data_IF_528158248953
#
_entry.id   IF_528158248953
#
_cell.length_a   1.000
_cell.length_b   1.000
_cell.length_c   1.000
_cell.angle_alpha   90.00
_cell.angle_beta   90.00
_cell.angle_gamma   90.00
#
_symmetry.space_group_name_H-M   'P 1'
#
loop_
_entity.id
_entity.type
_entity.pdbx_description
1 polymer ?
#
# COMPACT_ATOMS: atom_id res chain seq x y z
N UNK A 1 31.97 26.93 27.81
CA UNK A 1 31.07 26.82 27.13
C UNK A 1 30.25 25.59 26.81
N UNK A 2 29.38 25.21 27.61
CA UNK A 2 28.97 23.57 27.34
C UNK A 2 27.63 23.49 26.67
N UNK A 3 27.69 22.41 25.75
CA UNK A 3 26.51 22.43 24.90
C UNK A 3 25.66 21.89 25.72
N UNK A 4 24.41 22.06 25.82
CA UNK A 4 23.50 21.21 26.70
C UNK A 4 22.80 20.69 25.18
N UNK A 5 22.86 18.98 25.12
CA UNK A 5 21.81 18.54 24.40
C UNK A 5 20.50 18.54 24.83
N UNK A 6 19.36 18.82 24.32
CA UNK A 6 18.34 18.12 24.18
C UNK A 6 17.61 16.81 25.33
N UNK A 7 17.05 16.91 25.92
CA UNK A 7 16.28 15.59 26.45
C UNK A 7 15.12 14.91 26.15
N UNK A 8 14.81 14.31 25.40
CA UNK A 8 13.57 13.71 24.72
C UNK A 8 13.10 13.23 25.95
N UNK A 9 11.93 13.39 26.78
CA UNK A 9 11.43 12.85 27.71
C UNK A 9 9.80 12.11 27.00
N UNK A 10 10.13 10.76 27.44
CA UNK A 10 8.96 10.21 27.51
C UNK A 10 7.77 10.29 27.19
N UNK A 11 7.06 10.83 26.65
CA UNK A 11 5.68 10.69 26.10
C UNK A 11 4.82 9.83 26.28
N UNK A 12 4.08 10.02 27.65
CA UNK A 12 3.02 9.07 28.00
C UNK A 12 2.33 8.00 27.02
N UNK A 13 1.93 6.61 27.78
CA UNK A 13 1.44 6.17 26.83
C UNK A 13 -0.80 7.09 26.97
N UNK A 14 -1.33 6.90 26.10
CA UNK A 14 -2.50 6.98 25.98
C UNK A 14 -3.04 6.02 25.79
N UNK A 15 -4.65 5.92 27.02
CA UNK A 15 -5.52 4.79 27.09
C UNK A 15 -6.43 5.22 26.09
N UNK A 16 -6.49 4.72 24.46
CA UNK A 16 -7.58 4.75 23.67
C UNK A 16 -9.25 4.48 24.48
N UNK A 17 -10.19 5.59 24.40
CA UNK A 17 -11.42 5.53 24.96
C UNK A 17 -11.87 4.46 24.70
N UNK A 18 -13.14 3.75 25.36
CA UNK A 18 -13.62 2.73 25.74
C UNK A 18 -14.81 3.81 25.05
N UNK A 19 -15.40 3.46 23.81
CA UNK A 19 -16.50 4.44 23.17
C UNK A 19 -17.55 3.45 22.39
N UNK A 20 -17.55 1.87 22.36
CA UNK A 20 -18.70 1.16 21.36
C UNK A 20 -19.51 0.75 22.27
N UNK A 21 -21.09 1.65 21.54
CA UNK A 21 -22.05 0.86 22.35
C UNK A 21 -22.49 -0.11 21.70
N UNK A 22 -22.87 -1.08 22.71
CA UNK A 22 -22.96 -2.67 22.47
C UNK A 22 -24.18 -3.10 21.21
N UNK A 23 -24.13 -3.55 19.94
CA UNK A 23 -24.39 -3.80 19.34
C UNK A 23 -25.69 -4.43 19.94
N UNK A 24 -27.57 -4.46 19.40
CA UNK A 24 -28.48 -5.18 19.43
C UNK A 24 -27.89 -6.53 19.77
N UNK A 25 -28.57 -7.66 20.58
CA UNK A 25 -28.52 -8.98 20.60
C UNK A 25 -29.35 -9.26 19.38
N UNK A 26 -28.84 -9.88 18.37
CA UNK A 26 -29.69 -10.46 17.15
C UNK A 26 -29.31 -11.88 17.58
N UNK A 27 -29.86 -12.49 18.24
CA UNK A 27 -30.00 -14.00 18.08
C UNK A 27 -30.22 -14.60 17.02
N UNK A 28 -29.42 -14.64 15.98
CA UNK A 28 -29.00 -15.70 14.71
C UNK A 28 -28.30 -16.88 15.15
N UNK A 29 -29.49 -17.77 15.47
CA UNK A 29 -28.83 -19.45 15.73
C UNK A 29 -28.06 -20.18 14.38
N UNK A 30 -26.68 -20.04 14.28
CA UNK A 30 -25.63 -20.18 13.45
C UNK A 30 -25.17 -21.68 14.82
N UNK A 31 -25.35 -22.61 14.12
CA UNK A 31 -24.68 -24.09 14.71
C UNK A 31 -23.13 -23.53 14.49
N UNK A 32 -21.87 -23.83 15.85
CA UNK A 32 -20.84 -23.80 15.23
C UNK A 32 -19.96 -25.04 14.46
N UNK A 33 -19.71 -24.62 13.18
CA UNK A 33 -19.51 -25.88 12.35
C UNK A 33 -17.80 -25.26 12.13
N UNK A 34 -16.58 -25.46 13.08
CA UNK A 34 -15.71 -24.88 13.43
C UNK A 34 -14.23 -25.89 12.64
N UNK A 35 -14.81 -26.80 12.57
CA UNK A 35 -13.91 -27.74 11.89
C UNK A 35 -13.57 -27.81 10.04
N UNK A 36 -14.98 -27.28 10.06
CA UNK A 36 -14.93 -26.91 8.23
C UNK A 36 -14.19 -25.98 7.91
N UNK A 37 -13.80 -25.10 8.59
CA UNK A 37 -13.04 -23.60 8.33
C UNK A 37 -11.34 -24.11 8.10
N UNK A 38 -10.96 -24.92 9.08
CA UNK A 38 -9.20 -25.75 9.29
C UNK A 38 -9.54 -26.88 7.95
N UNK A 39 -10.06 -27.55 7.39
CA UNK A 39 -10.36 -28.60 6.09
C UNK A 39 -10.23 -27.95 4.96
N UNK A 40 -10.89 -26.82 4.96
CA UNK A 40 -10.87 -25.65 3.28
C UNK A 40 -9.62 -25.18 3.69
N UNK A 41 -8.91 -24.68 4.53
CA UNK A 41 -7.44 -24.05 5.21
C UNK A 41 -6.64 -25.07 4.50
N UNK A 42 -6.88 -26.57 4.86
CA UNK A 42 -5.51 -27.53 4.90
C UNK A 42 -5.85 -27.94 3.13
N UNK A 43 -6.97 -27.60 2.67
CA UNK A 43 -7.45 -28.07 0.88
C UNK A 43 -6.92 -26.95 -0.18
N UNK A 44 -7.28 -25.81 0.78
CA UNK A 44 -6.10 -24.52 0.21
C UNK A 44 -4.81 -24.74 0.24
N UNK A 45 -4.18 -25.11 0.99
CA UNK A 45 -2.94 -25.67 1.05
C UNK A 45 -2.10 -26.40 0.32
N UNK A 46 -2.78 -27.50 -0.13
CA UNK A 46 -2.22 -28.47 -0.97
C UNK A 46 -2.48 -28.32 -2.07
N UNK A 47 -3.66 -27.99 -2.47
CA UNK A 47 -3.78 -27.33 -4.52
C UNK A 47 -3.21 -26.60 -4.90
N UNK A 48 -2.82 -25.73 -4.23
CA UNK A 48 -0.79 -24.54 -4.06
C UNK A 48 0.31 -25.61 -4.64
N UNK A 49 0.60 -26.50 -3.65
CA UNK A 49 1.60 -27.07 -3.94
C UNK A 49 1.69 -28.00 -5.31
N UNK A 50 0.68 -28.44 -5.31
CA UNK A 50 0.78 -29.26 -7.47
C UNK A 50 0.81 -28.20 -7.89
N UNK A 51 0.29 -27.34 -8.16
CA UNK A 51 0.06 -26.18 -9.13
C UNK A 51 1.71 -25.85 -9.33
N UNK A 52 2.68 -25.75 -8.08
CA UNK A 52 4.08 -25.46 -7.50
C UNK A 52 5.04 -26.38 -8.54
N UNK A 53 4.72 -27.35 -8.31
CA UNK A 53 5.73 -28.15 -9.38
C UNK A 53 5.34 -28.47 -10.85
N UNK A 54 4.32 -28.12 -11.16
CA UNK A 54 3.80 -27.67 -12.84
C UNK A 54 4.68 -26.57 -13.03
N UNK A 55 4.69 -25.83 -12.26
CA UNK A 55 5.34 -24.52 -12.90
C UNK A 55 6.76 -24.35 -12.83
N UNK A 56 7.61 -24.72 -12.02
CA UNK A 56 8.93 -24.98 -11.98
C UNK A 56 9.65 -25.80 -13.16
N UNK A 57 8.52 -26.91 -13.66
CA UNK A 57 9.23 -27.44 -14.96
C UNK A 57 9.09 -25.96 -16.26
N UNK A 58 8.18 -24.96 -16.31
CA UNK A 58 7.66 -24.22 -17.38
C UNK A 58 8.76 -22.72 -17.55
N UNK A 59 8.76 -22.67 -16.56
CA UNK A 59 10.36 -21.59 -16.08
C UNK A 59 11.52 -22.24 -16.46
N UNK A 60 11.86 -23.06 -16.47
CA UNK A 60 13.27 -23.14 -16.82
C UNK A 60 13.66 -23.49 -18.51
N UNK A 61 12.47 -23.41 -19.33
CA UNK A 61 11.95 -23.24 -20.58
C UNK A 61 11.59 -21.83 -21.07
N UNK A 62 11.46 -20.57 -20.15
CA UNK A 62 10.90 -19.38 -20.69
C UNK A 62 12.77 -18.59 -20.18
N UNK A 63 13.15 -19.07 -19.57
CA UNK A 63 14.88 -18.14 -19.69
C UNK A 63 15.47 -17.79 -20.46
N UNK A 64 15.19 -18.96 -21.84
CA UNK A 64 16.36 -18.83 -22.58
C UNK A 64 16.17 -18.01 -23.69
N UNK A 65 15.18 -17.60 -23.78
CA UNK A 65 14.42 -16.47 -25.23
C UNK A 65 13.52 -15.49 -24.76
N UNK A 66 13.93 -14.30 -24.79
CA UNK A 66 13.63 -12.87 -25.16
C UNK A 66 13.78 -11.90 -24.18
N UNK A 67 14.26 -10.93 -23.24
CA UNK A 67 13.99 -10.07 -22.56
C UNK A 67 15.19 -9.20 -23.36
N UNK A 68 15.20 -8.29 -24.34
CA UNK A 68 15.23 -7.31 -24.64
C UNK A 68 14.59 -6.08 -24.08
N UNK A 69 14.58 -5.87 -22.63
CA UNK A 69 13.85 -4.82 -22.06
C UNK A 69 14.93 -3.70 -21.95
N UNK A 70 14.60 -2.62 -22.13
CA UNK A 70 14.88 -0.94 -22.02
C UNK A 70 15.83 -0.53 -20.77
N UNK A 71 17.15 -0.28 -21.74
CA UNK A 71 18.15 0.16 -20.20
C UNK A 71 17.37 1.49 -19.92
N UNK A 72 17.13 1.45 -18.10
CA UNK A 72 16.72 2.49 -17.17
C UNK A 72 18.24 3.07 -16.87
N UNK A 73 17.80 4.61 -17.83
CA UNK A 73 18.85 5.62 -16.61
C UNK A 73 19.18 4.77 -15.37
N UNK A 74 20.59 4.24 -14.85
CA UNK A 74 20.85 4.61 -14.01
C UNK A 74 21.18 5.33 -12.54
N UNK A 75 19.88 5.86 -12.20
CA UNK A 75 20.32 7.14 -11.24
C UNK A 75 21.53 6.24 -10.18
N UNK A 76 22.46 7.00 -10.22
CA UNK A 76 23.70 6.47 -9.33
C UNK A 76 23.22 7.15 -8.38
N UNK A 77 23.23 6.32 -6.96
CA UNK A 77 23.20 7.04 -5.51
C UNK A 77 24.50 7.38 -5.36
N UNK A 78 24.51 8.39 -4.80
CA UNK A 78 25.85 8.99 -4.27
C UNK A 78 26.34 7.96 -3.13
N UNK A 79 27.52 7.22 -3.20
CA UNK A 79 28.17 6.54 -2.43
C UNK A 79 28.46 6.63 -1.36
N UNK A 80 27.46 5.40 -0.59
CA UNK A 80 28.06 5.58 1.30
C UNK A 80 29.60 5.89 1.69
N UNK A 81 30.38 6.56 2.52
CA UNK A 81 31.24 6.66 3.11
C UNK A 81 31.56 5.09 3.89
N UNK A 82 32.91 4.81 4.21
CA UNK A 82 32.99 3.77 4.92
C UNK A 82 32.32 3.52 6.79
N UNK A 83 32.44 4.81 6.80
CA UNK A 83 32.13 4.67 8.47
C UNK A 83 30.21 4.82 8.39
N UNK A 84 29.67 5.60 7.56
CA UNK A 84 27.85 5.27 7.33
C UNK A 84 27.78 3.92 6.51
N UNK A 85 28.27 3.23 6.01
CA UNK A 85 28.33 1.72 5.71
C UNK A 85 28.37 0.82 7.00
N UNK A 86 29.62 1.03 7.69
CA UNK A 86 29.82 0.40 9.05
C UNK A 86 28.17 0.70 10.09
N UNK A 87 28.15 2.04 9.98
CA UNK A 87 26.69 2.57 11.03
C UNK A 87 25.66 2.01 10.61
N UNK A 88 25.20 1.69 9.07
CA UNK A 88 24.09 1.30 8.55
C UNK A 88 24.48 -0.29 8.63
N UNK A 89 25.26 -1.31 8.10
CA UNK A 89 25.52 -2.66 8.51
C UNK A 89 24.68 -2.74 10.19
N UNK A 90 25.68 -2.36 11.41
CA UNK A 90 24.87 -2.24 12.82
C UNK A 90 23.22 -2.10 12.91
N UNK A 91 23.17 -1.04 12.62
CA UNK A 91 21.46 -0.76 12.49
C UNK A 91 20.52 -1.71 11.46
N UNK A 92 20.88 -2.07 10.70
CA UNK A 92 20.60 -3.39 9.90
C UNK A 92 20.58 -4.77 11.05
N UNK A 93 21.79 -4.98 11.42
CA UNK A 93 21.18 -6.10 12.12
C UNK A 93 20.89 -5.86 13.48
N UNK A 94 20.51 -4.69 14.53
CA UNK A 94 19.59 -4.34 15.14
C UNK A 94 18.46 -4.49 15.13
N UNK A 95 17.46 -3.84 13.74
CA UNK A 95 16.52 -3.92 13.30
C UNK A 95 16.23 -5.40 12.78
N UNK A 96 17.39 -6.12 12.34
CA UNK A 96 16.82 -8.15 12.75
C UNK A 96 16.46 -8.26 13.60
N UNK A 97 17.52 -8.16 14.77
CA UNK A 97 17.51 -8.34 16.17
C UNK A 97 16.29 -8.23 17.13
N UNK A 98 15.38 -6.85 16.76
CA UNK A 98 14.16 -6.40 17.10
C UNK A 98 13.14 -7.00 16.68
N UNK A 99 12.91 -7.68 15.66
CA UNK A 99 12.13 -7.96 14.50
C UNK A 99 12.12 -9.72 14.42
N UNK A 100 12.92 -10.17 15.15
CA UNK A 100 13.28 -11.86 15.02
C UNK A 100 11.80 -12.58 15.56
N UNK A 101 11.39 -12.17 16.81
CA UNK A 101 10.46 -12.66 17.86
C UNK A 101 8.94 -11.40 17.71
N UNK A 102 8.92 -10.91 16.45
CA UNK A 102 7.70 -9.91 16.54
C UNK A 102 6.84 -10.79 16.13
N UNK A 103 5.78 -11.00 17.20
CA UNK A 103 4.47 -11.45 16.66
C UNK A 103 3.62 -11.30 15.38
N UNK A 104 2.76 -11.63 14.59
CA UNK A 104 2.62 -11.25 13.50
C UNK A 104 1.29 -10.32 14.14
N UNK A 105 1.70 -8.77 13.37
CA UNK A 105 0.66 -7.81 13.43
C UNK A 105 -0.65 -8.15 12.53
N UNK A 106 -1.65 -8.83 13.51
CA UNK A 106 -2.56 -9.24 13.23
C UNK A 106 -3.78 -8.26 13.64
N UNK A 107 -4.10 -7.56 14.60
CA UNK A 107 -4.79 -6.58 15.09
C UNK A 107 -4.10 -4.78 15.35
N UNK A 108 -2.84 -5.09 15.33
CA UNK A 108 -2.55 -3.56 15.19
C UNK A 108 -1.04 -3.68 14.50
N UNK A 109 -1.35 -3.02 12.79
CA UNK A 109 -0.26 -3.16 12.42
C UNK A 109 1.24 -1.93 13.06
N UNK A 110 2.08 -2.66 11.99
CA UNK A 110 3.47 -1.48 12.48
C UNK A 110 3.04 0.09 11.75
N UNK A 111 3.48 0.79 12.72
CA UNK A 111 3.09 2.12 12.85
C UNK A 111 4.59 2.69 11.37
N UNK A 112 3.86 3.41 10.26
CA UNK A 112 4.74 3.69 9.22
C UNK A 112 5.75 5.02 9.61
N UNK A 113 6.99 4.50 9.04
CA UNK A 113 8.19 5.89 9.74
C UNK A 113 7.77 6.84 8.90
N UNK A 114 8.05 8.35 9.65
CA UNK A 114 7.76 9.58 8.83
C UNK A 114 8.63 10.46 10.15
N UNK A 115 8.78 11.71 9.38
CA UNK A 115 8.68 12.58 10.64
C UNK A 115 7.91 13.09 11.33
N UNK A 116 6.98 12.69 11.12
CA UNK A 116 5.53 12.82 12.35
C UNK A 116 5.29 11.90 12.73
N UNK A 117 3.68 12.09 13.44
CA UNK A 117 3.21 11.21 14.31
C UNK A 117 2.27 10.86 13.38
N UNK A 118 2.57 9.83 12.05
CA UNK A 118 1.77 8.94 11.30
C UNK A 118 0.70 8.04 11.63
N UNK A 119 -0.58 8.04 11.13
CA UNK A 119 -1.41 7.48 11.67
C UNK A 119 -2.12 6.08 10.85
N UNK A 120 -0.99 6.00 10.09
CA UNK A 120 -0.85 4.73 8.55
C UNK A 120 0.05 3.87 9.37
N UNK A 121 -0.53 2.23 9.84
CA UNK A 121 -0.13 1.44 9.81
C UNK A 121 0.50 0.00 8.98
N UNK A 122 1.37 -0.36 8.60
CA UNK A 122 1.56 -1.32 7.60
C UNK A 122 1.75 -2.58 8.41
N UNK A 123 1.15 -3.82 7.74
CA UNK A 123 0.85 -5.03 8.52
C UNK A 123 1.68 -6.14 8.24
N UNK A 124 2.60 -5.72 7.34
CA UNK A 124 3.67 -6.84 6.61
C UNK A 124 4.83 -6.17 6.40
N UNK A 125 5.50 -5.17 7.22
CA UNK A 125 6.34 -4.50 7.00
C UNK A 125 6.62 -3.64 8.13
N UNK A 126 8.02 -3.63 8.72
CA UNK A 126 8.62 -2.91 9.53
C UNK A 126 9.01 -1.42 8.91
N UNK A 127 9.35 -0.20 9.36
CA UNK A 127 9.42 1.15 8.44
C UNK A 127 10.38 1.61 10.08
N UNK A 128 11.45 2.34 9.69
CA UNK A 128 12.68 2.96 10.63
C UNK A 128 13.15 4.09 9.84
N UNK A 129 13.59 5.19 10.24
CA UNK A 129 14.74 6.21 9.65
C UNK A 129 15.62 6.24 10.32
N UNK A 130 17.06 6.42 9.89
CA UNK A 130 17.98 6.25 10.96
C UNK A 130 18.81 7.59 10.28
N UNK A 131 19.51 7.94 10.85
CA UNK A 131 20.61 9.39 10.50
C UNK A 131 22.13 8.81 10.53
N UNK A 132 22.81 8.87 9.27
CA UNK A 132 24.03 8.79 9.19
C UNK A 132 24.86 9.08 10.20
N UNK A 133 26.52 8.87 10.49
CA UNK A 133 27.30 9.57 10.64
C UNK A 133 27.47 10.93 9.94
N UNK A 134 27.43 10.43 8.90
CA UNK A 134 27.41 11.95 7.51
C UNK A 134 26.05 13.22 7.96
N UNK A 135 25.17 12.79 8.67
CA UNK A 135 24.12 13.22 8.62
C UNK A 135 22.87 13.31 7.65
N UNK A 136 23.15 12.45 6.75
CA UNK A 136 22.44 11.53 5.76
C UNK A 136 21.30 10.81 6.49
N UNK A 137 19.68 10.84 6.04
CA UNK A 137 18.71 9.84 6.98
C UNK A 137 18.24 8.70 5.59
N UNK A 138 18.25 7.92 5.82
CA UNK A 138 17.86 6.58 5.66
C UNK A 138 16.77 6.28 5.75
N UNK A 139 16.06 5.16 5.08
CA UNK A 139 14.70 4.48 5.37
C UNK A 139 15.23 2.89 5.16
N UNK A 140 14.99 2.00 6.74
CA UNK A 140 15.07 0.91 6.52
C UNK A 140 13.57 0.46 6.41
N UNK A 141 13.35 -0.59 5.37
CA UNK A 141 12.16 -0.69 5.20
C UNK A 141 12.50 -2.98 5.45
N UNK A 142 11.89 -3.29 6.32
CA UNK A 142 12.31 -4.40 6.82
C UNK A 142 10.68 -5.40 6.72
N UNK A 143 11.10 -6.43 5.99
CA UNK A 143 9.86 -7.99 5.99
C UNK A 143 10.09 -8.80 6.82
N UNK A 144 9.51 -8.53 8.25
CA UNK A 144 9.62 -9.59 9.01
C UNK A 144 9.13 -10.85 8.99
N UNK A 145 9.58 -11.91 9.89
CA UNK A 145 8.98 -13.31 9.67
C UNK A 145 7.56 -13.31 9.78
N UNK A 146 7.34 -12.87 11.05
CA UNK A 146 5.51 -13.05 11.65
C UNK A 146 4.22 -12.60 10.40
N UNK A 147 4.91 -11.67 9.30
CA UNK A 147 3.93 -10.96 8.18
C UNK A 147 3.62 -12.02 7.52
N UNK A 148 4.33 -13.16 7.11
CA UNK A 148 3.91 -14.41 6.35
C UNK A 148 2.54 -14.68 6.57
N UNK A 149 1.97 -14.70 7.42
CA UNK A 149 0.55 -15.42 7.88
C UNK A 149 -0.47 -13.68 7.78
N UNK A 150 -0.08 -12.26 7.39
CA UNK A 150 -0.76 -11.85 7.11
C UNK A 150 -1.06 -11.67 5.70
N UNK A 151 0.30 -12.01 5.23
CA UNK A 151 0.69 -12.27 3.54
C UNK A 151 -0.47 -13.31 3.01
N UNK A 152 -0.37 -14.58 3.43
CA UNK A 152 -1.33 -15.44 3.19
C UNK A 152 -2.48 -15.12 3.52
N UNK A 153 -3.30 -14.63 4.58
CA UNK A 153 -4.51 -14.18 4.76
C UNK A 153 -4.95 -13.36 3.83
N UNK A 154 -4.18 -11.85 3.08
CA UNK A 154 -4.20 -11.18 2.20
C UNK A 154 -4.79 -11.65 1.34
N UNK A 155 -3.79 -12.49 0.84
CA UNK A 155 -4.09 -12.86 -0.32
C UNK A 155 -5.28 -13.92 -0.41
N UNK A 156 -5.65 -14.67 0.41
CA UNK A 156 -6.61 -15.81 0.53
C UNK A 156 -8.07 -14.37 0.30
N UNK A 157 -7.98 -13.38 1.17
CA UNK A 157 -9.02 -12.87 1.02
C UNK A 157 -9.63 -11.79 -0.29
N UNK A 158 -8.49 -11.41 -0.74
CA UNK A 158 -7.67 -10.74 -2.08
C UNK A 158 -8.60 -11.99 -3.31
N UNK A 159 -8.40 -13.18 -2.90
CA UNK A 159 -8.82 -14.36 -3.76
C UNK A 159 -10.55 -14.00 -3.65
N UNK A 160 -11.31 -14.29 -2.62
CA UNK A 160 -12.44 -14.37 -2.24
C UNK A 160 -13.23 -13.12 -2.42
N UNK A 161 -12.55 -11.94 -2.51
CA UNK A 161 -13.49 -10.89 -3.07
C UNK A 161 -12.85 -10.52 -4.79
N UNK A 162 -12.55 -11.48 -5.17
CA UNK A 162 -11.93 -11.10 -6.89
C UNK A 162 -10.99 -9.98 -7.30
N UNK A 163 -10.07 -9.84 -6.13
CA UNK A 163 -8.96 -9.13 -6.59
C UNK A 163 -8.06 -10.20 -7.05
N UNK A 164 -7.96 -9.79 -8.35
CA UNK A 164 -6.88 -10.64 -9.18
C UNK A 164 -5.54 -10.59 -8.80
N UNK A 165 -4.91 -10.41 -7.74
CA UNK A 165 -3.93 -10.02 -7.32
C UNK A 165 -3.55 -10.64 -5.96
N UNK A 166 -1.89 -10.47 -5.97
CA UNK A 166 -1.44 -11.32 -4.74
C UNK A 166 -0.34 -10.60 -3.79
N UNK A 167 -0.08 -10.49 -2.83
CA UNK A 167 1.27 -10.50 -2.01
C UNK A 167 2.30 -11.45 -2.21
N UNK A 168 3.76 -10.37 -2.76
CA UNK A 168 4.93 -11.20 -3.33
C UNK A 168 5.37 -11.96 -1.72
N UNK A 169 5.50 -13.64 -1.59
CA UNK A 169 6.17 -14.03 -1.04
C UNK A 169 7.18 -13.73 -0.05
N UNK A 170 7.55 -14.18 1.46
CA UNK A 170 8.88 -13.23 1.63
C UNK A 170 10.17 -13.49 1.18
N UNK A 171 10.24 -14.86 0.75
CA UNK A 171 11.27 -14.91 -0.16
C UNK A 171 11.40 -14.20 -1.60
N UNK A 172 10.64 -13.20 -1.98
CA UNK A 172 10.52 -13.00 -3.25
C UNK A 172 10.20 -11.37 -3.34
N UNK A 173 9.89 -10.86 -1.78
CA UNK A 173 9.84 -9.82 -1.57
C UNK A 173 10.56 -8.99 -2.00
N UNK A 174 11.85 -8.83 -1.51
CA UNK A 174 13.03 -7.83 -1.82
C UNK A 174 12.95 -7.48 -3.31
N UNK A 175 13.34 -8.65 -4.07
CA UNK A 175 12.77 -8.79 -5.75
C UNK A 175 11.76 -8.07 -6.50
N UNK A 176 10.86 -8.15 -5.66
CA UNK A 176 9.76 -7.78 -6.16
C UNK A 176 9.66 -6.37 -6.05
N UNK A 177 9.89 -5.81 -4.67
CA UNK A 177 10.30 -4.54 -3.99
C UNK A 177 11.25 -3.60 -5.41
N UNK A 178 12.54 -4.15 -5.40
CA UNK A 178 13.56 -3.72 -5.94
C UNK A 178 13.20 -3.31 -7.72
N UNK A 179 12.30 -4.64 -8.14
CA UNK A 179 11.85 -4.52 -9.81
C UNK A 179 11.30 -3.17 -9.59
N UNK A 180 9.99 -2.65 -8.83
CA UNK A 180 9.10 -1.67 -9.05
C UNK A 180 8.99 -0.69 -8.12
N UNK A 181 9.90 -0.47 -7.56
CA UNK A 181 10.34 0.44 -6.56
C UNK A 181 10.63 1.90 -7.85
N UNK A 182 9.89 2.78 -7.50
CA UNK A 182 10.23 4.39 -8.28
C UNK A 182 11.58 4.95 -7.37
N UNK A 183 11.92 4.54 -6.11
CA UNK A 183 12.98 4.76 -5.43
C UNK A 183 14.09 4.33 -5.48
N UNK A 184 15.22 5.11 -5.94
CA UNK A 184 16.20 4.13 -5.92
C UNK A 184 16.83 3.49 -4.83
N UNK A 185 17.04 1.87 -5.04
CA UNK A 185 17.39 0.83 -3.61
C UNK A 185 18.83 0.87 -3.47
N UNK A 186 19.66 1.60 -2.39
CA UNK A 186 20.62 0.98 -1.76
C UNK A 186 20.76 -0.36 -1.90
N UNK A 187 21.74 -0.92 -2.45
CA UNK A 187 22.10 -2.30 -2.37
C UNK A 187 22.67 -2.47 -0.77
N UNK A 188 22.23 -3.72 -0.34
CA UNK A 188 22.64 -4.29 0.57
C UNK A 188 22.85 -5.79 1.10
N UNK A 189 23.25 -6.22 1.96
CA UNK A 189 23.58 -7.80 2.06
C UNK A 189 21.97 -8.50 3.00
N UNK A 190 21.23 -7.69 3.51
CA UNK A 190 19.61 -8.52 4.12
C UNK A 190 19.02 -8.51 2.93
N UNK A 191 18.71 -10.05 2.88
CA UNK A 191 17.79 -10.53 1.86
C UNK A 191 16.50 -10.28 2.00
N UNK A 192 15.98 -9.65 3.13
CA UNK A 192 14.59 -8.86 4.05
C UNK A 192 14.58 -7.66 4.08
N UNK A 193 15.66 -7.02 3.61
CA UNK A 193 15.74 -5.28 4.10
C UNK A 193 15.62 -4.64 2.83
N UNK A 194 15.24 -4.06 2.38
CA UNK A 194 15.61 -2.77 1.87
C UNK A 194 15.69 -1.43 2.19
N UNK A 195 16.60 -0.91 1.83
CA UNK A 195 16.81 0.30 2.16
C UNK A 195 17.32 1.48 1.45
N UNK A 196 16.21 2.59 1.37
CA UNK A 196 16.37 3.63 0.66
C UNK A 196 16.61 4.68 0.80
N UNK A 197 16.76 6.22 0.22
CA UNK A 197 17.21 7.84 1.08
C UNK A 197 15.98 7.64 1.23
N UNK A 198 15.94 8.65 2.35
CA UNK A 198 14.78 9.26 3.03
C UNK A 198 14.36 10.56 2.50
N UNK A 199 13.36 10.63 1.71
CA UNK A 199 12.68 12.04 1.42
C UNK A 199 12.12 12.40 1.99
N UNK A 200 12.00 13.43 2.14
CA UNK A 200 10.77 14.72 3.51
C UNK A 200 9.63 14.17 2.91
N UNK A 201 8.48 13.61 3.30
CA UNK A 201 7.61 13.12 2.89
C UNK A 201 6.02 13.21 3.56
N UNK A 202 5.03 13.45 3.19
CA UNK A 202 3.46 13.19 4.08
C UNK A 202 3.03 12.02 3.16
N UNK A 203 2.40 11.32 4.27
CA UNK A 203 1.86 9.83 3.41
C UNK A 203 0.23 10.81 3.18
N UNK A 204 -0.47 10.80 1.84
CA UNK A 204 -1.67 10.75 1.41
C UNK A 204 -2.97 10.33 2.05
N UNK A 205 -3.02 9.38 2.75
CA UNK A 205 -4.03 9.10 3.94
C UNK A 205 -4.10 9.89 5.03
N UNK A 206 -3.02 10.33 5.65
CA UNK A 206 -2.65 11.59 6.50
C UNK A 206 -3.32 12.72 6.38
N UNK A 207 -2.89 13.41 5.00
CA UNK A 207 -2.97 14.26 4.65
C UNK A 207 -4.60 14.37 4.35
N UNK A 208 -4.81 13.64 3.74
CA UNK A 208 -6.28 13.56 3.07
C UNK A 208 -7.77 13.45 4.34
N UNK A 209 -7.08 12.15 5.37
CA UNK A 209 -7.93 12.21 6.47
C UNK A 209 -8.06 12.25 7.78
N UNK A 210 -6.60 12.81 8.23
CA UNK A 210 -6.01 12.58 9.01
C UNK A 210 -5.11 14.27 9.54
N UNK A 211 -5.54 15.18 8.60
CA UNK A 211 -5.26 16.61 8.68
C UNK A 211 -5.15 17.48 10.01
N UNK A 212 -6.23 16.92 10.63
CA UNK A 212 -6.31 17.52 12.61
C UNK A 212 -6.27 16.88 12.99
N UNK A 213 -5.18 15.53 13.10
CA UNK A 213 -4.29 14.73 13.90
C UNK A 213 -3.19 14.88 14.04
N UNK A 214 -2.59 16.00 13.24
CA UNK A 214 -1.04 15.44 12.69
C UNK A 214 -1.08 17.42 12.99
N UNK A 215 -0.35 17.42 13.98
CA UNK A 215 0.63 18.76 14.30
C UNK A 215 1.66 19.37 14.12
N UNK A 216 3.01 18.63 13.43
CA UNK A 216 4.27 18.51 12.93
C UNK A 216 4.11 18.25 11.70
N UNK A 217 4.30 18.62 10.69
CA UNK A 217 4.39 17.82 9.29
C UNK A 217 5.72 17.99 9.01
N UNK A 218 7.48 18.02 9.87
CA UNK A 218 8.36 17.76 9.70
C UNK A 218 8.98 19.11 7.97
N UNK A 219 9.28 18.84 7.41
CA UNK A 219 10.38 19.47 6.51
C UNK A 219 8.77 19.69 5.03
N UNK A 220 7.84 18.99 5.22
CA UNK A 220 6.83 19.38 4.95
C UNK A 220 5.43 20.51 4.97
N UNK A 221 5.72 21.71 4.82
CA UNK A 221 5.24 22.87 5.59
C UNK A 221 4.15 23.14 4.82
N UNK A 222 3.99 22.82 3.70
CA UNK A 222 2.59 22.71 2.65
C UNK A 222 1.77 22.34 3.08
N UNK A 223 1.50 20.88 3.97
CA UNK A 223 0.50 20.13 4.54
C UNK A 223 -0.11 21.08 5.48
N UNK A 224 0.35 21.97 6.19
CA UNK A 224 -0.30 22.44 7.28
C UNK A 224 -1.29 23.67 6.49
N UNK A 225 -1.50 23.90 5.40
CA UNK A 225 -2.80 24.90 4.75
C UNK A 225 -3.13 24.13 3.40
N UNK A 226 -3.34 22.92 3.70
CA UNK A 226 -3.96 22.11 2.73
C UNK A 226 -5.41 22.00 2.70
N UNK A 227 -6.00 22.92 1.71
CA UNK A 227 -7.68 22.57 2.05
C UNK A 227 -8.46 21.65 1.06
N UNK A 228 -9.21 21.63 0.59
CA UNK A 228 -10.22 20.69 -0.01
C UNK A 228 -9.95 21.22 -1.94
N UNK A 229 -9.70 22.40 -1.81
CA UNK A 229 -9.35 22.54 -3.39
C UNK A 229 -7.80 22.35 -3.40
N UNK A 230 -6.79 22.94 -2.72
CA UNK A 230 -5.26 21.91 -3.11
C UNK A 230 -5.44 20.65 -3.17
N UNK A 231 -5.95 20.04 -2.09
CA UNK A 231 -6.63 18.51 -2.54
C UNK A 231 -6.56 17.60 -3.69
N UNK A 232 -7.72 18.64 -4.13
CA UNK A 232 -7.89 18.62 -5.34
C UNK A 232 -6.84 18.58 -6.75
N UNK A 233 -5.66 19.68 -6.50
CA UNK A 233 -4.87 19.81 -7.57
C UNK A 233 -4.13 18.84 -6.61
N UNK A 234 -3.74 18.41 -5.80
CA UNK A 234 -2.97 16.87 -5.48
C UNK A 234 -3.51 15.45 -5.59
N UNK A 235 -4.47 15.32 -6.23
CA UNK A 235 -5.17 14.44 -6.70
C UNK A 235 -4.67 14.84 -8.27
N UNK A 236 -4.73 15.69 -8.73
CA UNK A 236 -4.49 15.56 -10.57
C UNK A 236 -3.15 15.11 -10.35
N UNK A 237 -1.95 15.69 -9.37
CA UNK A 237 -0.93 14.89 -9.52
C UNK A 237 -0.75 13.35 -9.12
N UNK A 238 -1.25 12.92 -8.60
CA UNK A 238 -1.64 11.35 -8.22
C UNK A 238 -2.15 10.99 -9.58
N UNK A 239 -2.67 11.39 -10.06
CA UNK A 239 -3.60 10.99 -11.52
C UNK A 239 -2.37 11.07 -12.98
N UNK A 240 -2.29 12.09 -12.73
CA UNK A 240 -0.59 12.17 -13.47
C UNK A 240 0.47 11.30 -13.23
N UNK A 241 0.79 10.78 -12.46
CA UNK A 241 1.93 9.70 -11.74
C UNK A 241 1.36 8.79 -11.89
N UNK A 242 0.16 8.15 -11.48
CA UNK A 242 -0.26 6.42 -11.79
C UNK A 242 -0.51 7.01 -13.57
N UNK A 243 -0.68 7.70 -14.11
CA UNK A 243 -0.92 7.43 -15.82
C UNK A 243 0.86 7.38 -16.70
N UNK A 244 1.58 7.92 -15.29
CA UNK A 244 3.04 8.27 -15.90
C UNK A 244 3.36 6.72 -15.87
N UNK A 245 3.25 5.67 -14.68
CA UNK A 245 3.43 4.42 -14.42
C UNK A 245 2.97 3.49 -15.44
N UNK A 246 1.42 3.80 -15.57
CA UNK A 246 1.11 2.97 -16.59
C UNK A 246 1.60 2.98 -18.17
N UNK A 247 2.04 4.58 -18.62
CA UNK A 247 2.27 4.32 -19.80
C UNK A 247 3.78 3.39 -20.11
N UNK A 248 4.24 3.40 -18.53
CA UNK A 248 5.42 2.77 -18.80
C UNK A 248 4.97 1.16 -18.82
N UNK A 249 4.04 0.55 -18.75
CA UNK A 249 3.56 -0.58 -18.95
C UNK A 249 3.54 -1.90 -17.62
N UNK A 250 3.50 -0.36 -16.54
CA UNK A 250 3.18 -0.75 -15.17
C UNK A 250 1.82 -0.70 -15.02
N UNK A 251 1.88 -1.80 -13.90
CA UNK A 251 0.35 -1.73 -12.71
C UNK A 251 0.96 -2.13 -11.52
N UNK A 252 0.39 -1.28 -10.52
CA UNK A 252 1.10 -1.48 -9.35
C UNK A 252 0.90 -2.05 -8.30
N UNK A 253 -1.06 -2.54 -8.22
CA UNK A 253 -1.80 -3.21 -7.39
C UNK A 253 -1.90 -2.73 -6.24
N UNK A 254 -3.18 -2.56 -5.37
CA UNK A 254 -3.68 -1.65 -4.21
C UNK A 254 -2.92 -0.48 -4.24
N UNK A 255 -3.34 0.04 -5.29
CA UNK A 255 -2.91 1.86 -5.62
C UNK A 255 -4.10 2.87 -4.79
N UNK A 256 -4.04 2.69 -3.54
CA UNK A 256 -4.73 3.40 -2.40
C UNK A 256 -3.80 4.28 -1.67
N UNK A 257 -4.63 5.41 -1.13
CA UNK A 257 -4.10 6.77 -0.37
C UNK A 257 -2.88 6.21 0.84
N UNK A 258 -3.15 5.27 1.44
CA UNK A 258 -2.13 4.72 1.99
C UNK A 258 -1.10 4.50 1.97
N UNK A 259 -0.34 4.31 0.64
CA UNK A 259 0.40 3.60 -0.33
C UNK A 259 0.98 4.25 -0.82
N UNK A 260 0.82 5.75 -0.82
CA UNK A 260 1.42 6.81 -1.79
C UNK A 260 2.15 8.11 -0.43
N UNK A 261 2.76 8.60 -0.76
CA UNK A 261 3.39 9.62 -0.45
C UNK A 261 3.76 11.14 -1.16
N UNK A 262 3.75 11.97 -0.50
CA UNK A 262 3.89 13.65 -1.20
C UNK A 262 5.01 14.20 -0.67
N UNK A 263 6.17 14.27 -1.55
CA UNK A 263 7.44 15.16 -0.90
C UNK A 263 7.63 16.17 -0.90
N UNK A 264 8.68 17.49 0.05
CA UNK A 264 8.60 18.52 0.00
C UNK A 264 8.38 19.29 -0.96
N UNK A 265 8.91 19.05 -2.22
CA UNK A 265 8.75 19.14 -2.84
C UNK A 265 7.57 19.51 -4.08
N UNK A 266 6.21 18.54 -3.36
CA UNK A 266 5.14 17.95 -3.95
C UNK A 266 5.10 16.94 -5.26
N UNK A 267 6.42 16.24 -5.05
CA UNK A 267 5.90 15.12 -5.81
C UNK A 267 5.45 14.06 -5.34
N UNK A 268 5.01 13.35 -6.13
CA UNK A 268 4.13 12.20 -5.56
C UNK A 268 5.26 10.70 -6.19
N UNK A 269 4.89 10.19 -4.77
CA UNK A 269 5.73 8.92 -5.09
C UNK A 269 4.94 7.39 -4.69
N UNK A 270 4.85 6.75 -5.10
CA UNK A 270 3.88 5.63 -4.80
C UNK A 270 4.44 4.05 -4.31
N UNK A 271 4.11 3.77 -3.32
CA UNK A 271 5.09 3.28 -2.13
C UNK A 271 4.51 1.94 -2.00
N UNK A 272 5.10 1.21 -1.40
CA UNK A 272 4.51 -0.57 -1.09
C UNK A 272 4.38 -1.71 -2.52
N UNK A 273 5.49 -1.67 -3.44
CA UNK A 273 5.33 -2.23 -4.21
C UNK A 273 5.18 -3.81 -4.36
N UNK A 274 4.63 -4.37 -3.16
CA UNK A 274 4.87 -5.83 -2.83
C UNK A 274 3.56 -6.13 -3.50
N UNK A 275 2.76 -5.87 -4.06
CA UNK A 275 1.80 -6.85 -5.09
C UNK A 275 1.66 -6.89 -6.23
N UNK A 276 1.55 -8.04 -6.59
CA UNK A 276 1.54 -8.32 -8.18
C UNK A 276 0.30 -8.88 -8.49
N UNK A 277 -0.56 -8.32 -10.13
CA UNK A 277 -1.38 -9.15 -10.28
C UNK A 277 -1.09 -10.92 -11.34
N UNK A 278 -2.54 -11.40 -10.91
CA UNK A 278 -2.24 -12.53 -11.55
C UNK A 278 -1.67 -12.62 -12.79
N UNK A 279 -0.83 -13.37 -13.44
CA UNK A 279 -0.45 -13.78 -14.85
C UNK A 279 -1.47 -13.82 -15.86
N UNK A 280 -2.78 -13.92 -15.79
CA UNK A 280 -3.75 -14.33 -16.57
C UNK A 280 -4.60 -13.23 -16.53
N UNK A 281 -4.37 -12.40 -16.24
CA UNK A 281 -4.95 -10.59 -16.53
C UNK A 281 -4.46 -9.53 -17.10
N UNK A 282 -5.33 -9.59 -18.26
CA UNK A 282 -4.74 -8.49 -19.42
C UNK A 282 -3.99 -7.09 -18.91
N UNK A 283 -2.97 -6.49 -19.38
CA UNK A 283 -2.31 -5.40 -18.64
C UNK A 283 -3.32 -4.23 -18.91
N UNK A 284 -4.48 -3.90 -19.39
CA UNK A 284 -5.55 -2.65 -19.28
C UNK A 284 -6.50 -3.26 -18.13
N UNK A 285 -6.58 -4.32 -18.30
CA UNK A 285 -7.67 -4.74 -16.46
C UNK A 285 -6.90 -4.48 -15.31
N UNK A 286 -5.70 -4.72 -15.60
CA UNK A 286 -4.29 -4.14 -14.32
C UNK A 286 -4.48 -3.06 -14.00
N UNK A 287 -4.24 -2.02 -14.54
CA UNK A 287 -4.52 -0.57 -15.09
C UNK A 287 -5.79 -0.09 -14.26
N UNK A 288 -6.55 -0.83 -14.65
CA UNK A 288 -8.10 -0.64 -14.76
C UNK A 288 -8.88 -0.58 -12.90
N UNK A 289 -8.04 -2.10 -12.53
CA UNK A 289 -8.17 -2.10 -11.23
C UNK A 289 -7.47 -1.46 -10.42
N UNK A 290 -6.27 -0.79 -10.57
CA UNK A 290 -5.63 0.15 -9.87
C UNK A 290 -6.31 1.49 -9.93
N UNK A 291 -6.94 1.78 -11.05
CA UNK A 291 -7.90 2.97 -10.91
C UNK A 291 -9.37 2.83 -10.34
N UNK A 292 -9.85 1.57 -10.24
CA UNK A 292 -10.96 1.40 -9.24
C UNK A 292 -10.37 2.02 -7.57
N UNK A 293 -9.37 1.24 -6.93
CA UNK A 293 -9.15 1.22 -5.72
C UNK A 293 -8.34 2.44 -5.47
N UNK A 294 -7.89 3.51 -6.88
CA UNK A 294 -7.70 4.68 -6.24
C UNK A 294 -8.79 5.62 -6.19
N UNK A 295 -9.50 5.50 -7.71
CA UNK A 295 -11.03 6.34 -7.25
C UNK A 295 -11.90 5.88 -6.18
N UNK A 296 -12.22 4.82 -5.72
CA UNK A 296 -12.83 4.81 -4.41
C UNK A 296 -11.95 5.19 -2.76
N UNK A 297 -10.52 4.77 -2.89
CA UNK A 297 -10.21 5.32 -1.77
C UNK A 297 -9.80 6.91 -1.95
N UNK A 298 -9.67 7.43 -3.05
CA UNK A 298 -9.41 9.21 -3.14
C UNK A 298 -10.86 10.00 -2.80
N UNK A 299 -12.24 9.15 -3.38
CA UNK A 299 -13.50 9.69 -3.12
C UNK A 299 -14.15 9.53 -1.89
N UNK A 300 -14.09 8.14 -1.21
CA UNK A 300 -14.16 8.12 0.29
C UNK A 300 -13.96 9.02 0.99
N UNK A 301 -12.53 8.86 0.76
CA UNK A 301 -12.03 9.75 1.71
C UNK A 301 -11.96 11.45 1.50
N UNK A 302 -11.86 12.11 0.70
CA UNK A 302 -12.55 13.61 0.42
C UNK A 302 -14.06 13.67 0.93
N UNK A 303 -14.61 12.74 0.45
CA UNK A 303 -16.70 12.98 0.91
C UNK A 303 -16.58 12.94 2.33
N UNK A 304 -15.90 12.16 3.07
CA UNK A 304 -16.51 11.62 4.22
C UNK A 304 -15.76 12.66 5.34
N UNK A 305 -14.58 13.40 4.49
CA UNK A 305 -13.61 14.56 5.43
C UNK A 305 -13.23 15.71 5.23
N UNK A 306 -13.32 16.28 3.50
CA UNK A 306 -13.13 17.09 2.92
C UNK A 306 -14.86 17.96 2.45
N UNK A 307 -15.76 17.03 2.14
CA UNK A 307 -17.46 17.28 1.95
C UNK A 307 -17.34 17.50 0.36
N UNK A 308 -16.27 16.99 -0.19
CA UNK A 308 -16.16 17.09 -1.56
C UNK A 308 -16.91 16.02 -2.36
N UNK A 309 -18.14 15.91 -3.33
CA UNK A 309 -19.02 15.07 -4.09
C UNK A 309 -18.60 13.65 -4.84
N UNK A 310 -18.72 12.69 -4.63
CA UNK A 310 -18.73 11.76 -5.76
C UNK A 310 -18.45 11.92 -6.90
N UNK A 311 -19.86 12.44 -7.82
CA UNK A 311 -19.39 12.87 -8.94
C UNK A 311 -18.20 13.71 -9.65
N UNK A 312 -17.81 14.67 -8.96
CA UNK A 312 -16.75 15.78 -9.02
C UNK A 312 -15.48 15.00 -9.20
N UNK A 313 -15.17 14.13 -8.15
CA UNK A 313 -14.02 13.08 -7.83
C UNK A 313 -13.94 12.82 -8.90
N UNK A 314 -14.83 11.85 -9.46
CA UNK A 314 -14.64 10.34 -10.14
C UNK A 314 -14.62 11.20 -11.61
N UNK A 315 -14.97 12.69 -11.93
CA UNK A 315 -15.51 13.40 -13.21
C UNK A 315 -13.85 13.57 -12.95
N UNK A 316 -12.99 14.16 -12.29
CA UNK A 316 -12.03 15.07 -12.53
C UNK A 316 -10.63 13.54 -12.95
N UNK A 317 -10.72 12.47 -12.04
CA UNK A 317 -9.57 11.60 -12.19
C UNK A 317 -10.23 10.68 -13.60
N UNK A 318 -11.30 10.44 -14.21
CA UNK A 318 -11.36 9.85 -16.12
C UNK A 318 -11.14 10.61 -16.55
N UNK A 319 -11.28 12.08 -16.91
CA UNK A 319 -10.99 12.96 -17.69
C UNK A 319 -9.66 13.48 -17.80
N UNK A 320 -8.83 13.38 -16.45
CA UNK A 320 -7.05 13.59 -16.38
C UNK A 320 -6.65 12.24 -16.72
N UNK A 321 -7.21 11.26 -16.49
CA UNK A 321 -6.47 9.89 -16.97
C UNK A 321 -6.60 9.60 -18.49
N UNK A 322 -7.72 9.55 -18.94
CA UNK A 322 -7.65 10.11 -20.07
C UNK A 322 -7.64 9.15 -21.47
N UNK A 323 -7.18 7.59 -21.01
CA UNK A 323 -6.38 6.47 -21.81
C UNK A 323 -8.25 5.63 -22.03
N UNK A 324 -8.40 5.61 -23.15
CA UNK A 324 -10.25 4.98 -23.97
C UNK A 324 -9.73 3.59 -23.18
N UNK A 325 -8.83 2.79 -23.58
CA UNK A 325 -8.83 1.14 -23.45
C UNK A 325 -9.40 1.19 -21.79
N UNK A 326 -8.11 1.52 -21.07
CA UNK A 326 -8.27 1.02 -19.67
C UNK A 326 -9.83 1.82 -18.84
N UNK A 327 -10.08 2.96 -19.58
CA UNK A 327 -11.11 3.08 -19.10
C UNK A 327 -12.45 2.43 -19.38
N UNK A 328 -12.65 1.97 -20.65
CA UNK A 328 -13.21 0.75 -21.04
C UNK A 328 -13.14 -0.72 -20.37
N UNK A 329 -12.16 -0.97 -19.55
CA UNK A 329 -12.16 -2.11 -18.87
C UNK A 329 -12.27 -1.33 -17.10
N UNK A 330 -12.12 -0.30 -16.92
CA UNK A 330 -12.74 0.34 -15.74
C UNK A 330 -14.27 0.42 -15.67
N UNK A 331 -15.15 0.69 -16.74
CA UNK A 331 -16.34 0.65 -16.98
C UNK A 331 -17.16 -0.70 -16.89
N UNK A 332 -16.09 -1.52 -17.11
CA UNK A 332 -16.46 -3.23 -17.05
C UNK A 332 -16.59 -3.55 -15.77
N UNK A 333 -15.68 -3.36 -15.14
CA UNK A 333 -15.14 -3.73 -13.45
C UNK A 333 -16.25 -2.76 -13.02
N UNK A 334 -16.29 -1.70 -13.18
CA UNK A 334 -17.18 -0.56 -11.89
C UNK A 334 -18.84 -1.23 -12.02
N UNK A 335 -19.05 -1.69 -13.00
CA UNK A 335 -20.55 -2.11 -13.98
C UNK A 335 -20.83 -3.63 -13.37
N UNK A 336 -19.46 -4.77 -13.31
CA UNK A 336 -19.84 -6.00 -12.43
C UNK A 336 -20.48 -5.66 -10.97
N UNK A 337 -21.69 -6.67 -10.75
CA UNK A 337 -21.92 -6.75 -9.31
C UNK A 337 -21.35 -7.68 -8.69
N UNK A 338 -21.10 -7.08 -7.31
CA UNK A 338 -19.98 -8.00 -6.16
C UNK A 338 -20.94 -9.34 -5.95
N UNK A 339 -20.31 -10.59 -5.72
CA UNK A 339 -20.68 -11.69 -5.59
C UNK A 339 -21.59 -11.27 -4.55
N UNK A 340 -22.06 -12.96 -3.75
CA UNK A 340 -22.06 -12.81 -2.30
C UNK A 340 -21.23 -13.27 -1.92
N UNK A 341 -20.23 -13.80 -2.12
CA UNK A 341 -18.58 -14.10 -1.49
C UNK A 341 -18.39 -13.01 -0.88
N UNK A 342 -17.95 -11.59 -2.16
CA UNK A 342 -17.64 -10.41 -2.20
C UNK A 342 -18.28 -9.58 -1.06
N UNK A 343 -19.97 -9.69 -0.86
CA UNK A 343 -20.44 -8.85 0.10
C UNK A 343 -20.22 -9.88 1.48
N UNK A 344 -19.89 -10.81 1.48
CA UNK A 344 -19.77 -11.59 2.69
C UNK A 344 -18.59 -11.29 3.59
N UNK A 345 -16.89 -10.85 2.59
CA UNK A 345 -15.84 -10.27 2.51
C UNK A 345 -15.60 -8.87 2.84
N UNK A 346 -16.57 -7.95 2.34
CA UNK A 346 -16.71 -6.82 2.51
C UNK A 346 -15.91 -6.05 3.53
N UNK A 347 -16.39 -6.74 4.66
CA UNK A 347 -15.30 -5.87 5.37
C UNK A 347 -13.75 -5.81 5.73
N UNK A 348 -13.55 -6.78 4.79
CA UNK A 348 -11.92 -6.33 3.88
C UNK A 348 -11.56 -5.11 3.14
N UNK A 349 -12.58 -5.41 2.05
CA UNK A 349 -12.40 -4.16 1.41
C UNK A 349 -12.79 -2.84 1.99
N UNK A 350 -13.53 -2.82 3.23
CA UNK A 350 -14.06 -1.71 3.55
C UNK A 350 -12.80 -1.14 4.11
N UNK A 351 -12.03 -1.68 4.79
CA UNK A 351 -11.25 -1.49 5.52
C UNK A 351 -9.75 -1.40 4.70
N UNK A 352 -9.49 -1.95 3.66
CA UNK A 352 -8.93 -1.86 2.53
C UNK A 352 -8.75 -0.19 1.66
N UNK A 353 -10.02 -0.12 1.20
CA UNK A 353 -10.20 1.02 0.29
C UNK A 353 -10.84 2.42 1.26
N UNK A 354 -11.29 1.99 2.71
CA UNK A 354 -11.33 3.44 3.53
C UNK A 354 -12.76 3.80 3.47
N UNK A 355 -13.71 2.98 2.61
CA UNK A 355 -15.06 3.39 2.70
C UNK A 355 -15.84 3.15 4.17
N UNK A 356 -16.82 3.94 4.39
CA UNK A 356 -17.65 3.87 5.63
C UNK A 356 -18.52 2.59 5.47
N UNK A 357 -19.06 2.12 4.47
CA UNK A 357 -19.85 1.02 4.41
C UNK A 357 -19.99 0.45 2.95
N UNK A 358 -21.02 -0.99 2.08
CA UNK A 358 -20.92 -1.04 0.69
C UNK A 358 -22.07 -0.23 0.37
N UNK A 359 -22.82 0.50 0.71
CA UNK A 359 -23.48 1.54 0.00
C UNK A 359 -22.52 2.38 -0.72
N UNK A 360 -21.77 2.84 0.07
CA UNK A 360 -20.79 4.35 -0.54
C UNK A 360 -19.51 3.33 -1.44
N UNK A 361 -18.93 2.25 -1.08
CA UNK A 361 -18.47 1.62 -2.23
C UNK A 361 -19.17 1.62 -3.84
N UNK A 362 -20.80 0.89 -3.22
CA UNK A 362 -21.58 1.17 -4.35
C UNK A 362 -22.29 2.03 -4.78
N UNK A 363 -21.88 3.47 -4.67
CA UNK A 363 -22.15 4.26 -4.71
C UNK A 363 -21.33 4.97 -6.13
N UNK A 364 -20.29 5.24 -4.93
CA UNK A 364 -18.86 5.67 -6.06
C UNK A 364 -18.56 4.78 -7.06
N UNK A 365 -19.20 3.47 -7.17
CA UNK A 365 -18.81 2.62 -8.52
C UNK A 365 -19.96 2.79 -9.62
N UNK A 366 -21.00 3.30 -9.21
CA UNK A 366 -22.30 3.62 -10.02
C UNK A 366 -21.96 4.77 -10.84
N UNK A 367 -21.26 5.72 -9.85
CA UNK A 367 -20.74 7.16 -10.08
C UNK A 367 -19.90 7.02 -11.65
N UNK A 368 -19.18 6.09 -11.26
CA UNK A 368 -17.45 5.87 -12.63
C UNK A 368 -18.40 5.10 -13.74
N UNK A 369 -19.63 4.41 -13.65
CA UNK A 369 -20.36 4.16 -14.82
C UNK A 369 -20.60 5.29 -15.25
N UNK A 370 -21.66 5.98 -14.79
CA UNK A 370 -21.97 7.22 -14.91
C UNK A 370 -21.49 8.02 -15.72
N UNK A 371 -20.53 8.01 -15.60
CA UNK A 371 -19.54 9.23 -15.83
C UNK A 371 -18.77 8.92 -17.14
N UNK A 372 -18.63 7.23 -17.16
CA UNK A 372 -17.88 6.42 -18.55
C UNK A 372 -18.96 6.60 -19.99
N UNK A 373 -20.15 6.76 -19.61
CA UNK A 373 -21.73 6.58 -20.27
C UNK A 373 -21.92 7.77 -20.54
N UNK A 374 -21.54 9.07 -20.46
CA UNK A 374 -21.21 10.38 -21.50
C UNK A 374 -20.53 10.49 -22.41
#
# INVERSE_FOLDING_TARGET
MSEDKPKWERVPEYDYVKGVEKPMDVDVGVKNDSEDLESIVEEGVKADKDSEKKVRGKIDELTTEGASGSQTDIQLYDPLEDDDRDFLRAELEKLQKETRFQAPAILKGNKTATEYDSKVANFSTQTKIVVLPSGRKMFLIKNYAGSSVHRGLDSLMKRFTGCKMRKAKSGEWKSQFERKSQIPVIPNESDNTIVLDYIPNVNLYDLYANRDKVDDWGECEFAEDVDSEKLMVITDKIVDKVKEIHNKGIAWGELILPNMIIDKDQNIHICDPEVSYNEDVPLNEQKARDLVDLIISISATMKQKNGVDYPEIVQRIIERYGDAEVLSELNKLASKKPSVINKLFFGYTKERLGVKDYKEHEGIRNQIVEELSK
#
